data_IF_956594006225
#
_entry.id   IF_956594006225
#
_cell.length_a   1.000
_cell.length_b   1.000
_cell.length_c   1.000
_cell.angle_alpha   90.00
_cell.angle_beta   90.00
_cell.angle_gamma   90.00
#
_symmetry.space_group_name_H-M   'P 1'
#
loop_
_entity.id
_entity.type
_entity.pdbx_description
1 polymer ?
#
# COMPACT_ATOMS: atom_id res chain seq x y z
N UNK A 1 -27.20 2.85 -49.63
CA UNK A 1 -26.77 2.01 -48.69
C UNK A 1 -25.08 2.71 -47.63
N UNK A 2 -24.37 3.51 -48.30
CA UNK A 2 -23.33 4.55 -47.84
C UNK A 2 -23.33 5.00 -46.50
N UNK A 3 -25.04 5.59 -46.39
CA UNK A 3 -25.14 6.80 -45.37
C UNK A 3 -25.32 5.83 -44.21
N UNK A 4 -26.10 4.62 -44.02
CA UNK A 4 -26.51 3.74 -42.92
C UNK A 4 -24.94 3.39 -41.77
N UNK A 5 -23.81 3.64 -42.99
CA UNK A 5 -22.66 2.47 -42.84
C UNK A 5 -21.88 3.91 -41.98
N UNK A 6 -22.37 5.18 -41.88
CA UNK A 6 -22.24 6.43 -41.28
C UNK A 6 -22.27 6.57 -40.14
N UNK A 7 -23.64 6.57 -40.08
CA UNK A 7 -24.59 6.48 -38.62
C UNK A 7 -23.91 5.66 -37.24
N UNK A 8 -23.80 4.14 -37.54
CA UNK A 8 -23.04 3.11 -36.63
C UNK A 8 -21.90 3.42 -36.10
N UNK A 9 -21.07 4.53 -37.33
CA UNK A 9 -19.61 4.26 -36.84
C UNK A 9 -19.36 5.60 -35.86
N UNK A 10 -20.67 6.63 -35.99
CA UNK A 10 -20.00 7.69 -34.49
C UNK A 10 -20.85 7.26 -33.25
N UNK A 11 -21.48 6.09 -33.49
CA UNK A 11 -22.19 5.64 -32.01
C UNK A 11 -21.21 5.14 -31.13
N UNK A 12 -19.98 4.70 -31.39
CA UNK A 12 -19.00 4.51 -30.75
C UNK A 12 -17.72 5.58 -30.48
N UNK A 13 -17.83 6.06 -30.70
CA UNK A 13 -17.35 7.15 -30.19
C UNK A 13 -17.50 8.21 -29.22
N UNK A 14 -19.21 8.14 -28.83
CA UNK A 14 -19.77 9.04 -27.69
C UNK A 14 -20.16 7.69 -26.31
N UNK A 15 -19.14 7.48 -25.66
CA UNK A 15 -19.27 6.59 -24.47
C UNK A 15 -18.48 6.18 -23.59
N UNK A 16 -17.36 6.84 -22.94
CA UNK A 16 -16.51 7.05 -21.92
C UNK A 16 -16.71 8.08 -21.25
N UNK A 17 -18.01 8.22 -20.48
CA UNK A 17 -18.02 9.47 -19.46
C UNK A 17 -17.59 9.21 -18.27
N UNK A 18 -15.99 9.23 -17.82
CA UNK A 18 -15.58 8.72 -16.64
C UNK A 18 -16.19 9.82 -15.67
N UNK A 19 -17.35 9.17 -15.18
CA UNK A 19 -18.24 9.49 -13.82
C UNK A 19 -16.98 8.75 -12.53
N UNK A 20 -15.53 9.84 -12.36
CA UNK A 20 -15.49 9.81 -11.09
C UNK A 20 -16.15 10.07 -10.22
N UNK A 21 -17.40 8.90 -9.72
CA UNK A 21 -17.97 9.17 -8.63
C UNK A 21 -17.44 9.80 -7.47
N UNK A 22 -16.91 10.38 -7.16
CA UNK A 22 -16.58 10.60 -5.59
C UNK A 22 -17.06 9.83 -4.71
N UNK A 23 -16.13 8.95 -4.64
CA UNK A 23 -16.15 7.45 -3.37
C UNK A 23 -16.92 8.22 -2.00
N UNK A 24 -17.66 8.24 -2.17
CA UNK A 24 -18.80 8.18 -0.58
C UNK A 24 -17.67 7.24 -0.02
N UNK A 25 -17.39 7.68 0.90
CA UNK A 25 -16.42 6.76 1.68
C UNK A 25 -17.96 5.85 2.98
N UNK A 26 -18.36 5.12 1.85
CA UNK A 26 -18.96 3.72 2.68
C UNK A 26 -18.52 3.74 3.83
N UNK A 27 -18.93 3.83 5.07
CA UNK A 27 -18.74 3.54 5.79
C UNK A 27 -18.85 1.47 6.07
N UNK A 28 -18.53 0.99 4.76
CA UNK A 28 -18.40 -0.52 5.14
C UNK A 28 -17.28 -0.61 5.68
N UNK A 29 -17.06 -0.98 6.75
CA UNK A 29 -15.76 -1.01 7.47
C UNK A 29 -15.84 -2.71 7.63
N UNK A 30 -15.46 -3.13 6.32
CA UNK A 30 -15.30 -4.06 6.50
C UNK A 30 -13.57 -4.34 6.07
N UNK A 31 -13.18 -5.71 6.69
CA UNK A 31 -11.62 -6.01 7.22
C UNK A 31 -10.99 -5.83 8.56
N UNK A 32 -9.42 -5.72 8.45
CA UNK A 32 -8.99 -5.43 9.58
C UNK A 32 -8.82 -4.35 10.16
N UNK A 33 -9.70 -3.29 9.30
CA UNK A 33 -9.66 -1.46 10.07
C UNK A 33 -10.77 -1.38 10.73
N UNK A 34 -11.71 -2.79 11.22
CA UNK A 34 -12.99 -2.86 11.98
C UNK A 34 -12.54 -3.30 13.61
N UNK A 35 -11.65 -3.86 13.18
CA UNK A 35 -11.58 -4.91 14.61
C UNK A 35 -10.55 -3.47 15.92
N UNK A 36 -11.27 -3.85 16.76
CA UNK A 36 -11.32 -3.56 17.97
C UNK A 36 -9.43 -3.36 17.99
N UNK A 37 -8.60 -2.41 18.87
CA UNK A 37 -6.99 -2.82 18.72
C UNK A 37 -6.45 -3.85 19.95
N UNK A 38 -7.55 -4.12 20.76
CA UNK A 38 -7.59 -5.06 21.40
C UNK A 38 -7.45 -6.73 20.99
N UNK A 39 -8.87 -6.83 19.44
CA UNK A 39 -8.86 -8.23 18.31
C UNK A 39 -7.62 -7.95 17.68
N UNK A 40 -7.07 -7.43 17.20
CA UNK A 40 -6.18 -7.22 16.43
C UNK A 40 -4.96 -7.63 17.34
N UNK A 41 -4.84 -7.08 18.00
CA UNK A 41 -3.44 -6.94 19.22
C UNK A 41 -3.62 -9.12 19.49
N UNK A 42 -4.79 -10.01 19.94
CA UNK A 42 -5.15 -10.78 20.13
C UNK A 42 -5.09 -11.50 18.94
N UNK A 43 -5.13 -10.93 17.46
CA UNK A 43 -4.65 -12.00 16.44
C UNK A 43 -3.32 -11.99 15.77
N UNK A 44 -2.83 -11.20 17.02
CA UNK A 44 -1.17 -10.60 16.77
C UNK A 44 -0.74 -9.60 15.45
N UNK A 45 -1.73 -8.95 15.29
CA UNK A 45 -1.12 -8.04 14.77
C UNK A 45 -0.47 -6.43 15.68
N UNK A 46 0.21 -5.74 14.94
CA UNK A 46 0.63 -4.78 15.69
C UNK A 46 0.90 -3.26 14.86
N UNK A 47 0.03 -2.87 15.63
CA UNK A 47 -0.32 -1.66 14.66
C UNK A 47 -0.17 -0.52 15.05
N UNK A 48 0.76 0.87 13.98
CA UNK A 48 1.83 1.90 14.77
C UNK A 48 1.33 2.77 13.71
N UNK A 49 1.68 4.31 14.43
CA UNK A 49 0.76 5.86 13.46
C UNK A 49 1.75 5.95 12.96
N UNK A 50 2.11 5.51 11.65
CA UNK A 50 3.82 6.16 11.22
C UNK A 50 3.22 7.39 10.34
N UNK A 51 4.06 8.68 10.45
CA UNK A 51 4.51 9.15 9.54
C UNK A 51 5.04 9.29 8.32
N UNK A 52 4.05 9.77 7.21
CA UNK A 52 4.85 9.02 5.87
C UNK A 52 5.76 10.28 5.22
N UNK A 53 6.90 10.25 5.10
CA UNK A 53 7.90 11.50 4.05
C UNK A 53 6.78 12.21 3.39
N UNK A 54 6.56 13.27 3.44
CA UNK A 54 5.36 14.44 2.36
C UNK A 54 4.40 14.36 3.22
N UNK A 55 3.65 13.80 4.12
CA UNK A 55 2.46 14.02 4.80
C UNK A 55 2.73 14.87 6.63
N UNK A 56 1.76 15.53 6.73
CA UNK A 56 1.52 15.94 8.11
C UNK A 56 0.44 14.65 8.59
N UNK A 57 -0.46 14.09 7.68
CA UNK A 57 -1.17 12.68 8.52
C UNK A 57 -0.77 11.76 8.82
N UNK A 58 -0.73 11.19 9.83
CA UNK A 58 -0.14 9.75 10.33
C UNK A 58 -0.81 8.50 9.80
N UNK A 59 -0.12 7.46 9.30
CA UNK A 59 -0.97 6.56 8.82
C UNK A 59 -1.09 5.81 9.63
N UNK A 60 -2.41 4.62 10.01
CA UNK A 60 -2.27 3.42 10.67
C UNK A 60 -1.55 2.06 10.32
N UNK A 61 -0.55 1.60 10.14
CA UNK A 61 0.42 0.46 9.40
C UNK A 61 0.19 -0.63 10.43
N UNK A 62 -0.15 -2.16 10.43
CA UNK A 62 -0.42 -2.86 10.70
C UNK A 62 0.73 -3.90 10.79
N UNK A 63 1.08 -5.03 11.14
CA UNK A 63 2.05 -5.80 11.09
C UNK A 63 2.09 -7.33 11.71
N UNK A 64 2.47 -8.09 11.32
CA UNK A 64 2.19 -9.77 11.58
C UNK A 64 3.63 -10.11 12.59
N UNK A 65 3.57 -11.15 13.50
CA UNK A 65 4.86 -11.35 14.07
C UNK A 65 5.37 -11.93 12.92
N UNK A 66 4.91 -12.46 11.49
CA UNK A 66 6.23 -13.46 10.94
C UNK A 66 6.45 -12.09 9.92
N UNK A 67 6.37 -11.35 9.98
CA UNK A 67 6.68 -9.86 8.86
C UNK A 67 7.56 -8.81 9.61
N UNK A 68 7.47 -8.95 11.42
CA UNK A 68 8.53 -8.12 11.95
C UNK A 68 10.16 -9.23 11.73
N UNK A 69 9.65 -10.56 12.40
CA UNK A 69 10.76 -11.50 12.08
C UNK A 69 11.25 -11.00 10.77
N UNK A 70 10.73 -11.58 9.92
CA UNK A 70 11.25 -11.10 8.27
C UNK A 70 12.26 -10.01 8.32
N UNK A 71 11.51 -9.25 8.47
CA UNK A 71 12.31 -7.64 8.77
C UNK A 71 13.41 -7.38 9.28
N UNK A 72 13.20 -8.36 10.92
CA UNK A 72 14.54 -8.33 11.56
C UNK A 72 16.00 -8.74 11.18
N UNK A 73 15.64 -9.94 10.31
CA UNK A 73 16.80 -11.10 9.64
C UNK A 73 17.07 -10.29 8.64
N UNK A 74 16.07 -10.16 7.63
CA UNK A 74 16.83 -9.10 6.44
C UNK A 74 17.96 -7.50 6.78
N UNK A 75 17.09 -6.47 8.08
CA UNK A 75 18.01 -5.51 8.23
C UNK A 75 19.33 -6.39 9.04
N UNK A 76 19.42 -7.05 10.12
CA UNK A 76 20.30 -7.95 10.41
C UNK A 76 21.74 -8.16 9.19
N UNK A 77 20.81 -9.14 8.04
CA UNK A 77 21.97 -9.09 7.08
C UNK A 77 22.37 -8.19 6.44
N UNK A 78 21.81 -7.28 6.20
CA UNK A 78 21.94 -5.97 5.39
C UNK A 78 23.13 -5.17 6.19
N UNK A 79 23.00 -5.35 7.44
CA UNK A 79 23.77 -4.93 8.85
C UNK A 79 25.32 -5.52 8.81
N UNK A 80 25.02 -6.73 8.45
CA UNK A 80 26.29 -7.86 8.68
C UNK A 80 27.05 -7.42 7.48
N UNK A 81 26.41 -7.88 6.07
CA UNK A 81 27.15 -7.60 5.17
C UNK A 81 27.73 -6.09 4.60
N UNK A 82 27.04 -4.81 5.21
CA UNK A 82 27.71 -3.65 5.24
C UNK A 82 29.23 -3.15 5.99
N UNK A 83 28.83 -4.03 6.99
CA UNK A 83 30.34 -4.65 8.06
C UNK A 83 31.22 -4.98 7.65
N UNK A 84 31.10 -5.72 6.56
CA UNK A 84 32.14 -6.42 6.12
C UNK A 84 32.80 -6.19 5.37
N UNK A 85 32.06 -5.53 4.69
CA UNK A 85 32.66 -4.56 3.47
C UNK A 85 33.13 -3.30 3.56
N UNK A 86 32.65 -2.88 4.70
CA UNK A 86 33.48 -1.44 5.53
C UNK A 86 34.75 -1.66 6.29
N UNK A 87 34.68 -3.13 6.74
CA UNK A 87 36.55 -3.70 7.46
C UNK A 87 37.61 -4.00 6.49
N UNK A 88 37.06 -4.02 5.05
CA UNK A 88 38.15 -3.44 4.27
C UNK A 88 38.48 -2.28 3.29
N UNK A 89 37.95 -1.14 3.97
CA UNK A 89 38.47 -0.14 3.79
C UNK A 89 39.05 0.79 4.96
N UNK A 90 39.93 0.17 5.69
CA UNK A 90 40.78 1.17 6.41
C UNK A 90 41.86 1.59 5.04
N UNK A 91 42.09 2.48 5.57
CA UNK A 91 43.12 4.09 4.36
C UNK A 91 44.68 3.94 4.28
N UNK A 92 44.81 3.02 3.67
CA UNK A 92 46.60 3.43 3.29
C UNK A 92 46.70 4.35 2.81
#
# INVERSE_FOLDING_TARGET
>A
MKLQLILILCATLLGCAAQDADTTASNSCEGMQCMSDEEKKRAGYQCKAITVTGSRLPVKQCTTASQREEARKAAKQMVDKMQQQGQGREVQ
#
